data_IF_512198820182
#
_entry.id   IF_512198820182
#
_cell.length_a   1.000
_cell.length_b   1.000
_cell.length_c   1.000
_cell.angle_alpha   90.00
_cell.angle_beta   90.00
_cell.angle_gamma   90.00
#
_symmetry.space_group_name_H-M   'P 1'
#
loop_
_entity.id
_entity.type
_entity.pdbx_description
1 polymer ?
#
# COMPACT_ATOMS: atom_id res chain seq x y z
N UNK A 1 11.48 -19.23 23.09
CA UNK A 1 10.11 -19.26 23.80
C UNK A 1 10.09 -18.51 25.38
N UNK A 2 10.64 -18.90 26.13
CA UNK A 2 10.48 -17.62 27.29
C UNK A 2 10.47 -16.53 26.86
N UNK A 3 11.09 -16.34 26.74
CA UNK A 3 11.76 -14.56 26.36
C UNK A 3 10.33 -13.91 25.61
N UNK A 4 10.05 -14.77 24.84
CA UNK A 4 8.87 -13.81 24.11
C UNK A 4 7.43 -13.93 24.87
N UNK A 5 7.54 -15.40 25.88
CA UNK A 5 6.37 -15.32 26.62
C UNK A 5 6.45 -14.19 27.62
N UNK A 6 7.61 -13.57 28.38
CA UNK A 6 8.23 -12.38 28.93
C UNK A 6 7.54 -11.35 28.68
N UNK A 7 8.06 -11.22 27.40
CA UNK A 7 7.55 -9.76 26.38
C UNK A 7 6.07 -9.59 26.11
N UNK A 8 5.52 -10.53 26.13
CA UNK A 8 3.99 -10.50 25.41
C UNK A 8 3.12 -10.11 26.90
N UNK A 9 3.72 -10.86 27.74
CA UNK A 9 2.95 -10.51 29.60
C UNK A 9 3.35 -8.72 29.69
N UNK A 10 4.68 -8.40 29.32
CA UNK A 10 5.09 -7.04 29.91
C UNK A 10 4.44 -6.29 28.97
N UNK A 11 3.82 -6.63 27.32
CA UNK A 11 3.18 -5.93 26.64
C UNK A 11 1.72 -6.46 26.65
N UNK A 12 1.01 -6.87 27.67
CA UNK A 12 -0.33 -6.95 27.81
C UNK A 12 -0.75 -7.97 26.49
N UNK A 13 0.20 -8.02 25.75
CA UNK A 13 -0.04 -9.13 24.51
C UNK A 13 -0.98 -10.97 24.76
N UNK A 14 -1.99 -11.29 24.74
CA UNK A 14 -2.47 -11.98 25.02
C UNK A 14 -1.54 -13.39 24.26
N UNK A 15 -1.79 -14.75 24.71
CA UNK A 15 -0.61 -15.58 24.14
C UNK A 15 -1.28 -16.91 24.96
N UNK A 16 -1.16 -18.07 23.97
CA UNK A 16 -2.04 -19.81 24.14
C UNK A 16 -0.85 -20.33 24.19
N UNK A 17 -0.39 -21.39 24.60
CA UNK A 17 0.48 -22.59 24.33
C UNK A 17 -0.36 -23.53 23.67
N UNK A 18 -0.04 -23.53 22.81
CA UNK A 18 0.07 -25.17 21.75
C UNK A 18 0.29 -25.95 21.55
N UNK A 19 -0.29 -27.45 21.01
CA UNK A 19 0.87 -28.37 20.47
C UNK A 19 1.48 -27.73 19.01
N UNK A 20 2.53 -28.62 18.89
CA UNK A 20 3.11 -28.67 17.45
C UNK A 20 2.66 -28.89 16.35
N UNK A 21 1.55 -29.53 16.50
CA UNK A 21 0.83 -30.08 15.62
C UNK A 21 -0.73 -29.78 15.03
N UNK A 22 -1.08 -27.95 16.31
CA UNK A 22 -1.82 -27.15 16.12
C UNK A 22 -0.80 -25.88 15.49
N UNK A 23 0.30 -25.87 15.37
CA UNK A 23 1.23 -24.35 14.85
C UNK A 23 1.47 -25.23 13.38
N UNK A 24 1.55 -26.78 12.89
CA UNK A 24 1.99 -26.66 12.08
C UNK A 24 0.59 -27.26 11.17
N UNK A 25 -0.80 -26.60 11.58
CA UNK A 25 -1.71 -26.65 10.67
C UNK A 25 -2.00 -25.30 10.23
N UNK A 26 -1.89 -24.26 11.89
CA UNK A 26 -1.85 -22.81 11.36
C UNK A 26 -1.08 -22.25 10.32
N UNK A 27 -0.11 -22.66 10.61
CA UNK A 27 1.19 -22.47 9.61
C UNK A 27 1.22 -22.88 7.80
N UNK A 28 0.15 -24.03 7.90
CA UNK A 28 -0.16 -24.38 6.46
C UNK A 28 1.26 -25.05 5.80
N UNK A 29 1.78 -25.45 6.69
CA UNK A 29 3.62 -26.76 6.71
C UNK A 29 4.67 -25.29 6.47
N UNK A 30 4.15 -23.88 6.74
CA UNK A 30 5.42 -23.18 6.90
C UNK A 30 6.30 -22.94 7.53
N UNK A 31 7.40 -22.61 7.64
CA UNK A 31 8.32 -22.98 9.40
C UNK A 31 7.89 -22.04 10.23
N UNK A 32 7.55 -21.93 11.33
CA UNK A 32 7.04 -21.40 12.25
C UNK A 32 8.40 -21.41 13.60
N UNK A 33 9.27 -22.26 13.77
CA UNK A 33 10.09 -22.10 14.81
C UNK A 33 9.36 -21.97 16.41
N UNK A 34 8.39 -23.00 16.43
CA UNK A 34 7.46 -23.00 17.67
C UNK A 34 6.68 -21.79 17.80
N UNK A 35 6.95 -20.34 17.24
CA UNK A 35 5.64 -19.41 17.62
C UNK A 35 5.03 -18.83 16.38
N UNK A 36 3.58 -18.78 16.41
CA UNK A 36 2.66 -18.24 15.34
C UNK A 36 2.49 -16.72 16.39
N UNK A 37 2.60 -15.57 15.70
CA UNK A 37 1.73 -14.33 15.93
C UNK A 37 0.44 -14.06 15.23
N UNK A 38 -0.34 -14.23 15.59
CA UNK A 38 -1.26 -13.66 14.63
C UNK A 38 -1.78 -11.90 15.17
N UNK A 39 -1.79 -10.79 14.13
CA UNK A 39 -1.88 -9.67 14.51
C UNK A 39 -2.89 -9.13 13.04
N UNK A 40 -3.03 -7.95 13.82
CA UNK A 40 -3.95 -7.46 12.47
C UNK A 40 -3.00 -6.89 11.48
N UNK A 41 -3.63 -6.93 10.37
CA UNK A 41 -2.24 -6.55 9.27
C UNK A 41 -2.84 -5.21 9.35
N UNK A 42 -1.08 -4.20 9.06
CA UNK A 42 -1.90 -2.67 8.86
C UNK A 42 -3.12 -2.03 9.02
N UNK A 43 -3.42 -0.73 9.60
CA UNK A 43 -4.82 -0.56 9.68
C UNK A 43 -4.76 0.63 8.66
N UNK A 44 -5.83 0.95 7.71
CA UNK A 44 -5.62 2.10 6.55
C UNK A 44 -5.46 3.11 7.29
N UNK A 45 -5.02 4.18 6.73
CA UNK A 45 -5.23 5.91 7.01
C UNK A 45 -5.86 6.12 6.48
N UNK A 46 -6.45 7.84 6.88
CA UNK A 46 -6.57 8.53 5.56
C UNK A 46 -5.99 9.46 4.51
N UNK A 47 -6.66 9.99 3.59
CA UNK A 47 -5.87 10.84 2.92
C UNK A 47 -5.01 11.90 3.52
N UNK A 48 -5.91 12.99 4.64
CA UNK A 48 -4.91 13.59 5.15
C UNK A 48 -3.98 13.22 6.00
N UNK A 49 -4.03 12.19 6.53
CA UNK A 49 -2.86 11.63 6.99
C UNK A 49 -1.57 11.11 6.18
N UNK A 50 -1.83 11.19 5.20
CA UNK A 50 -0.57 11.16 3.89
C UNK A 50 0.02 12.27 3.86
N UNK A 51 -1.19 13.24 3.18
CA UNK A 51 -0.87 14.42 2.99
C UNK A 51 0.24 15.02 4.20
N UNK A 52 -0.53 15.15 5.58
CA UNK A 52 0.27 15.40 6.83
C UNK A 52 1.62 15.25 6.69
N UNK A 53 2.15 13.74 6.52
CA UNK A 53 3.58 12.83 6.57
C UNK A 53 3.99 13.87 5.44
N UNK A 54 3.48 13.84 4.30
CA UNK A 54 4.60 14.92 3.59
C UNK A 54 5.03 16.73 3.82
N UNK A 55 4.05 16.81 4.60
CA UNK A 55 3.45 18.27 5.30
C UNK A 55 4.88 18.44 6.30
N UNK A 56 5.09 17.47 7.51
CA UNK A 56 5.56 17.12 8.54
C UNK A 56 7.31 16.71 8.11
N UNK A 57 7.42 16.25 6.78
CA UNK A 57 8.69 16.11 6.29
C UNK A 57 9.24 17.23 5.49
N UNK A 58 8.38 18.27 5.23
CA UNK A 58 8.42 19.15 4.51
C UNK A 58 9.05 18.80 3.34
N UNK A 59 7.91 18.12 2.83
CA UNK A 59 8.42 17.63 1.23
C UNK A 59 7.12 17.46 0.64
N UNK A 60 7.75 17.71 -0.96
CA UNK A 60 5.98 17.53 -1.70
C UNK A 60 5.69 16.31 -1.68
N UNK A 61 4.24 16.32 -1.55
CA UNK A 61 3.46 14.87 -1.78
C UNK A 61 3.76 13.97 -2.95
N UNK A 62 4.41 13.06 -3.11
CA UNK A 62 4.62 11.47 -3.60
C UNK A 62 3.71 10.63 -3.40
N UNK A 63 2.60 10.35 -3.94
CA UNK A 63 1.52 9.58 -3.83
C UNK A 63 1.52 8.30 -5.00
N UNK A 64 1.44 7.12 -4.44
CA UNK A 64 0.93 6.12 -5.58
C UNK A 64 -0.59 5.41 -5.44
N UNK A 65 -1.12 5.78 -5.95
CA UNK A 65 -2.48 5.77 -6.61
C UNK A 65 -2.65 4.13 -7.43
N UNK A 66 -3.08 3.42 -7.09
CA UNK A 66 -3.39 2.16 -7.31
C UNK A 66 -5.20 2.07 -8.18
N UNK A 67 -5.22 1.51 -9.19
CA UNK A 67 -6.72 1.53 -9.90
C UNK A 67 -6.84 -0.03 -10.09
N UNK A 68 -7.75 -0.52 -9.95
CA UNK A 68 -8.04 -2.17 -10.30
C UNK A 68 -6.79 -3.15 -10.15
N UNK A 69 -6.04 -2.92 -9.11
CA UNK A 69 -4.67 -3.98 -8.83
C UNK A 69 -5.76 -5.07 -7.66
N UNK A 70 -5.66 -6.15 -7.89
CA UNK A 70 -7.09 -6.83 -7.73
C UNK A 70 -5.78 -8.04 -6.84
N UNK A 71 -4.99 -8.02 -7.43
CA UNK A 71 -3.96 -9.44 -7.44
C UNK A 71 -3.16 -8.92 -5.98
N UNK A 72 -2.95 -9.68 -4.83
CA UNK A 72 -1.94 -9.22 -3.68
C UNK A 72 -0.49 -9.10 -3.79
N UNK A 73 0.08 -10.10 -4.84
CA UNK A 73 1.40 -9.93 -5.15
C UNK A 73 1.48 -8.48 -5.70
N UNK A 74 0.99 -7.96 -6.16
CA UNK A 74 1.29 -6.82 -7.63
C UNK A 74 0.85 -5.46 -6.24
N UNK A 75 0.16 -5.65 -5.97
CA UNK A 75 0.00 -4.73 -4.49
C UNK A 75 1.34 -4.21 -3.23
N UNK A 76 1.61 -5.82 -2.94
CA UNK A 76 2.56 -5.97 -2.47
C UNK A 76 3.75 -5.23 -2.99
N UNK A 77 4.17 -5.70 -4.33
CA UNK A 77 5.56 -4.82 -5.09
C UNK A 77 5.32 -3.78 -4.91
N UNK A 78 4.38 -3.04 -5.37
CA UNK A 78 3.91 -1.64 -5.81
C UNK A 78 4.02 -1.48 -4.18
N UNK A 79 3.74 -1.81 -3.03
CA UNK A 79 3.72 -1.19 -2.02
C UNK A 79 5.53 -0.56 -1.90
N UNK A 80 6.20 -2.04 -1.61
CA UNK A 80 7.83 -2.15 -1.58
C UNK A 80 8.27 -1.18 -2.47
N UNK A 81 7.70 -0.80 -4.03
CA UNK A 81 8.87 -0.04 -4.42
C UNK A 81 8.50 1.69 -4.50
N UNK A 82 7.37 1.42 -4.39
CA UNK A 82 6.30 3.01 -3.48
C UNK A 82 7.22 3.49 -2.01
N UNK A 83 7.74 2.65 -1.51
CA UNK A 83 8.48 2.86 0.25
C UNK A 83 10.32 3.41 -0.40
N UNK A 84 10.72 2.27 -1.20
CA UNK A 84 11.65 2.22 -1.57
C UNK A 84 11.90 3.81 -2.40
N UNK A 85 11.34 4.05 -3.05
CA UNK A 85 11.32 5.41 -3.51
C UNK A 85 10.63 6.84 -3.40
N UNK A 86 10.51 6.28 -2.04
CA UNK A 86 10.43 7.27 -0.89
C UNK A 86 9.04 7.88 -0.89
N UNK A 87 8.02 7.74 -1.78
CA UNK A 87 6.48 7.61 -1.28
C UNK A 87 6.09 7.82 0.01
N UNK A 88 4.95 8.68 0.54
CA UNK A 88 4.36 9.29 1.39
C UNK A 88 3.13 8.49 1.72
N UNK A 89 2.65 7.75 0.22
CA UNK A 89 1.64 6.75 1.09
C UNK A 89 1.10 5.93 -0.26
N UNK A 90 0.49 5.43 -0.10
CA UNK A 90 -0.28 4.57 -1.25
C UNK A 90 -1.86 5.11 -1.30
N UNK A 91 -2.89 4.55 -2.00
CA UNK A 91 -4.00 4.79 -2.63
C UNK A 91 -4.77 3.65 -2.82
N UNK A 92 -5.66 3.38 -2.28
CA UNK A 92 -6.58 1.55 -3.07
C UNK A 92 -7.63 2.05 -2.72
N UNK A 93 -8.70 2.24 -3.88
CA UNK A 93 -9.85 1.29 -4.25
C UNK A 93 -10.39 0.51 -2.98
N UNK A 94 -11.84 1.03 -2.46
CA UNK A 94 -12.20 -0.46 -1.89
C UNK A 94 -12.90 -1.38 -2.59
N UNK A 95 -13.25 -1.28 -3.56
CA UNK A 95 -13.62 -2.66 -4.61
C UNK A 95 -12.54 -2.65 -5.95
N UNK A 96 -12.54 -3.62 -6.16
CA UNK A 96 -11.55 -3.74 -7.66
C UNK A 96 -10.55 -3.72 -7.18
N UNK A 97 -10.21 -3.89 -5.89
CA UNK A 97 -8.66 -4.06 -5.22
C UNK A 97 -8.08 -5.03 -4.26
N UNK A 98 -7.47 -5.42 -4.20
CA UNK A 98 -6.89 -6.20 -3.38
C UNK A 98 -6.36 -5.45 -1.69
N UNK A 99 -6.60 -6.34 -0.73
CA UNK A 99 -6.57 -5.52 0.85
C UNK A 99 -5.54 -5.85 1.33
N UNK A 100 -4.62 -4.81 2.28
CA UNK A 100 -3.83 -5.52 3.08
C UNK A 100 -3.72 -6.64 3.71
N UNK A 101 -3.30 -7.78 3.67
CA UNK A 101 -3.72 -8.71 3.58
C UNK A 101 -1.74 -9.59 3.96
N UNK A 102 -1.85 -10.98 4.89
CA UNK A 102 -0.50 -11.53 4.27
C UNK A 102 0.18 -11.95 3.36
N UNK A 103 -0.19 -11.71 2.62
CA UNK A 103 0.57 -12.16 1.05
C UNK A 103 0.99 -10.62 1.06
N UNK A 104 0.04 -9.58 0.93
CA UNK A 104 0.88 -8.36 0.64
C UNK A 104 2.04 -7.99 1.58
N UNK A 105 1.78 -8.06 2.81
CA UNK A 105 3.13 -8.11 3.92
C UNK A 105 3.47 -9.02 3.37
N UNK A 106 3.85 -9.93 2.56
CA UNK A 106 4.59 -10.80 2.77
C UNK A 106 5.41 -10.88 1.48
N UNK A 107 5.30 -9.86 0.10
CA UNK A 107 5.51 -9.49 -1.08
C UNK A 107 5.76 -8.36 -0.90
N UNK A 108 5.52 -7.10 0.12
CA UNK A 108 5.82 -5.97 -0.21
C UNK A 108 7.28 -6.39 1.22
N UNK A 109 7.59 -6.98 1.58
CA UNK A 109 9.19 -7.49 2.36
C UNK A 109 9.27 -6.43 3.57
N UNK A 110 7.58 -6.26 4.23
CA UNK A 110 7.31 -5.98 5.42
C UNK A 110 7.58 -3.96 5.14
N UNK A 111 7.28 -3.93 3.50
CA UNK A 111 7.00 -2.23 3.45
C UNK A 111 5.87 -2.10 4.01
N UNK A 112 4.28 -2.62 3.57
CA UNK A 112 3.48 -2.49 4.00
C UNK A 112 3.25 -2.14 5.85
N UNK A 113 4.18 -2.20 6.78
CA UNK A 113 3.96 -1.50 7.74
C UNK A 113 4.38 -0.22 8.34
N UNK A 114 5.25 0.29 7.21
CA UNK A 114 5.96 2.01 7.12
C UNK A 114 5.40 2.47 6.32
N UNK A 115 4.77 2.19 5.19
CA UNK A 115 4.33 2.66 4.22
C UNK A 115 2.85 3.14 4.14
N UNK A 116 2.18 4.26 4.52
CA UNK A 116 0.84 4.46 4.99
C UNK A 116 -0.61 4.26 3.48
N UNK A 117 -1.41 3.43 3.89
CA UNK A 117 -1.88 3.06 2.95
C UNK A 117 -3.27 3.28 2.64
N UNK A 118 -4.19 4.21 2.14
CA UNK A 118 -5.08 5.20 2.46
C UNK A 118 -6.83 3.59 1.67
N UNK A 119 -7.21 4.01 1.86
CA UNK A 119 -8.28 2.45 1.29
C UNK A 119 -9.88 3.34 1.07
N UNK A 120 -9.98 4.10 -0.26
CA UNK A 120 -10.92 4.86 -0.51
C UNK A 120 -12.40 4.30 -1.42
N UNK A 121 -13.35 5.03 -1.07
CA UNK A 121 -14.63 4.57 -1.64
C UNK A 121 -14.60 5.30 -3.08
N UNK A 122 -14.70 6.17 -3.36
CA UNK A 122 -14.20 6.80 -4.77
C UNK A 122 -12.75 6.85 -5.28
N UNK A 123 -12.11 6.43 -6.25
CA UNK A 123 -11.15 7.15 -6.63
C UNK A 123 -10.98 8.58 -7.45
N UNK A 124 -12.30 7.99 -8.49
CA UNK A 124 -11.95 9.83 -8.64
C UNK A 124 -12.33 10.85 -8.05
N UNK A 125 -13.44 10.54 -7.22
CA UNK A 125 -13.58 11.84 -6.39
C UNK A 125 -12.09 12.34 -5.21
N UNK A 126 -11.55 11.12 -4.75
CA UNK A 126 -10.40 11.40 -4.40
C UNK A 126 -8.86 12.14 -5.16
N UNK A 127 -8.98 11.51 -6.30
CA UNK A 127 -7.70 12.31 -7.44
C UNK A 127 -8.49 13.91 -7.52
N UNK A 128 -9.73 13.74 -7.71
CA UNK A 128 -10.11 15.67 -7.41
C UNK A 128 -10.16 16.02 -6.51
N UNK A 129 -9.99 15.88 -5.28
CA UNK A 129 -9.00 16.15 -4.04
C UNK A 129 -7.59 16.56 -4.02
N UNK A 130 -6.99 15.36 -4.27
CA UNK A 130 -6.07 15.59 -4.29
C UNK A 130 -5.12 16.69 -5.68
N UNK A 131 -5.68 16.63 -6.69
CA UNK A 131 -5.71 18.18 -7.89
C UNK A 131 -6.15 19.23 -6.44
N UNK A 132 -7.20 19.61 -5.96
CA UNK A 132 -7.19 20.63 -5.54
C UNK A 132 -6.38 20.91 -4.43
N UNK A 133 -5.76 20.19 -3.77
CA UNK A 133 -4.73 20.28 -2.88
C UNK A 133 -3.46 20.62 -3.66
N UNK A 134 -3.33 21.03 -4.91
CA UNK A 134 -2.43 21.10 -5.93
C UNK A 134 -1.28 19.86 -6.52
N UNK A 135 -1.91 18.53 -6.11
CA UNK A 135 -1.09 17.57 -6.74
C UNK A 135 -1.48 17.30 -8.13
N UNK A 136 -0.01 16.69 -9.11
CA UNK A 136 -0.14 16.33 -10.17
C UNK A 136 -0.51 15.32 -10.67
N UNK A 137 -1.70 14.75 -11.25
CA UNK A 137 -1.83 13.03 -11.29
C UNK A 137 -1.40 12.48 -12.84
N UNK A 138 -0.45 11.78 -13.06
CA UNK A 138 -0.02 11.09 -13.38
C UNK A 138 -0.09 9.88 -13.89
N UNK A 139 -0.73 9.13 -14.83
CA UNK A 139 -1.37 8.28 -15.25
C UNK A 139 -0.15 7.21 -16.35
N UNK A 140 -0.53 5.51 -15.64
CA UNK A 140 0.40 4.52 -16.23
C UNK A 140 0.33 4.48 -17.73
N UNK A 141 0.32 4.55 -19.02
CA UNK A 141 -0.34 3.91 -19.88
C UNK A 141 0.41 4.15 -21.22
N UNK A 142 0.28 2.62 -21.61
CA UNK A 142 1.38 2.22 -23.15
C UNK A 142 1.48 2.94 -24.27
N UNK A 143 0.10 4.18 -24.26
CA UNK A 143 0.24 5.05 -24.95
C UNK A 143 0.94 6.59 -24.80
N UNK A 144 0.95 6.83 -23.41
CA UNK A 144 1.64 8.09 -22.94
C UNK A 144 3.26 8.11 -23.41
N UNK A 145 3.53 9.43 -22.99
CA UNK A 145 4.59 9.65 -23.20
C UNK A 145 6.18 9.17 -22.43
N UNK A 146 7.10 9.20 -22.86
CA UNK A 146 8.35 8.65 -22.24
C UNK A 146 8.41 9.54 -20.87
N UNK A 147 8.35 8.27 -19.40
CA UNK A 147 8.24 9.10 -17.99
C UNK A 147 9.96 10.05 -18.70
N UNK A 148 10.88 9.58 -19.12
CA UNK A 148 12.45 10.13 -19.23
C UNK A 148 12.69 11.59 -20.24
N UNK A 149 11.13 11.74 -20.77
CA UNK A 149 10.87 13.20 -21.48
C UNK A 149 9.88 14.32 -20.59
N UNK A 150 9.45 13.86 -19.55
CA UNK A 150 8.54 14.17 -18.60
C UNK A 150 9.56 14.49 -17.35
N UNK A 151 9.01 16.39 -16.99
CA UNK A 151 9.25 16.57 -16.10
C UNK A 151 8.67 16.27 -14.56
N UNK A 152 8.97 15.44 -13.85
CA UNK A 152 8.42 14.40 -12.25
C UNK A 152 8.91 15.39 -11.36
N UNK A 153 8.73 16.47 -10.98
CA UNK A 153 9.04 17.34 -9.76
C UNK A 153 7.94 18.20 -9.05
N UNK A 154 7.78 18.11 -7.95
CA UNK A 154 7.26 18.60 -7.11
C UNK A 154 5.77 17.68 -6.85
N UNK A 155 4.98 18.66 -6.25
CA UNK A 155 3.91 16.89 -5.70
C UNK A 155 3.01 16.32 -7.09
N UNK A 156 3.37 14.92 -6.62
CA UNK A 156 2.96 14.12 -7.45
C UNK A 156 2.23 12.69 -6.90
N UNK A 157 1.21 12.72 -7.76
CA UNK A 157 0.15 11.26 -7.83
C UNK A 157 0.05 10.18 -9.30
N UNK A 158 0.96 9.52 -8.86
CA UNK A 158 1.25 8.36 -9.67
C UNK A 158 0.13 7.34 -9.92
N UNK A 159 -0.33 6.96 -10.97
CA UNK A 159 -1.27 6.77 -11.16
C UNK A 159 -0.82 4.98 -11.80
N UNK A 160 -1.28 3.76 -10.98
CA UNK A 160 -0.94 2.31 -11.61
C UNK A 160 -2.10 1.95 -12.05
N UNK A 161 -2.33 0.93 -12.97
CA UNK A 161 -3.77 0.43 -13.52
C UNK A 161 -3.31 -0.98 -13.46
N UNK A 162 -4.12 -1.51 -13.46
CA UNK A 162 -4.34 -3.05 -13.79
C UNK A 162 -2.75 -3.48 -15.06
N UNK A 163 -2.98 -4.92 -14.99
CA UNK A 163 -1.48 -5.45 -15.85
C UNK A 163 -2.29 -6.04 -16.98
N UNK A 164 -3.64 -6.31 -17.21
CA UNK A 164 -4.11 -6.42 -17.97
C UNK A 164 -4.76 -5.50 -18.90
N UNK A 165 -5.67 -4.58 -18.20
CA UNK A 165 -6.58 -3.44 -18.80
C UNK A 165 -6.17 -2.18 -18.57
N UNK A 166 -4.86 -1.91 -18.11
CA UNK A 166 -4.33 -0.64 -17.13
C UNK A 166 -5.49 0.30 -16.02
N UNK A 167 -5.57 1.52 -16.67
CA UNK A 167 -6.07 1.84 -15.62
C UNK A 167 -7.93 2.17 -16.86
N UNK A 168 -8.77 2.43 -15.68
CA UNK A 168 -10.52 2.42 -16.45
C UNK A 168 -10.37 3.95 -16.58
N UNK A 169 -11.16 3.98 -18.20
CA UNK A 169 -11.63 5.14 -18.53
C UNK A 169 -11.78 6.69 -17.64
N UNK A 170 -12.60 6.28 -16.91
CA UNK A 170 -13.34 7.47 -16.23
C UNK A 170 -11.29 8.08 -15.20
N UNK A 171 -10.70 7.46 -14.37
CA UNK A 171 -9.33 7.54 -14.18
C UNK A 171 -8.44 8.58 -15.21
N UNK A 172 -8.53 7.38 -16.25
CA UNK A 172 -7.30 8.10 -17.32
C UNK A 172 -7.61 9.22 -17.48
N UNK A 173 -9.17 9.66 -17.60
CA UNK A 173 -9.85 11.24 -18.23
C UNK A 173 -9.17 12.14 -16.83
N UNK A 174 -9.01 11.57 -15.96
CA UNK A 174 -8.51 12.36 -14.99
C UNK A 174 -7.26 13.23 -14.88
N UNK A 175 -6.30 12.11 -15.14
CA UNK A 175 -4.91 12.30 -15.37
C UNK A 175 -4.43 13.71 -16.40
N UNK A 176 -3.65 14.39 -15.37
CA UNK A 176 -2.98 15.42 -15.86
C UNK A 176 -2.48 15.45 -16.98
N UNK A 177 -1.46 14.23 -17.07
CA UNK A 177 -0.54 13.60 -18.34
C UNK A 177 -0.59 12.09 -17.98
N UNK A 178 -0.27 11.45 -19.27
CA UNK A 178 -0.24 10.00 -19.29
C UNK A 178 1.17 9.49 -19.76
N UNK A 179 1.94 8.90 -19.12
CA UNK A 179 3.25 8.88 -19.13
C UNK A 179 3.62 7.13 -19.67
#
# INVERSE_FOLDING_TARGET
>A
ITLICRLAKEKGINYKRVTETKLNNMSRGASHQGVIAMGACAEYVSLEDILSIANEKEEDPFIIICDEIEEPHNLGAIIRTAEAAGAHGVIIPKRRSASLNATVFKTSAGAASWLPVARVSNLAATIDMLKENGVWIYGTDGEGQSYTEVKLTGPIGLIVGSEGFGMGRLIKDKCDFLL
#
